data_IF_481214741305
#
_entry.id   IF_481214741305
#
_cell.length_a   1.000
_cell.length_b   1.000
_cell.length_c   1.000
_cell.angle_alpha   90.00
_cell.angle_beta   90.00
_cell.angle_gamma   90.00
#
_symmetry.space_group_name_H-M   'P 1'
#
loop_
_entity.id
_entity.type
_entity.pdbx_description
1 polymer ?
#
# COMPACT_ATOMS: atom_id res chain seq x y z
N UNK A 1 -9.19 -28.21 -27.05
CA UNK A 1 -9.50 -26.91 -28.06
C UNK A 1 -10.19 -25.92 -26.76
N UNK A 2 -9.87 -24.79 -27.20
CA UNK A 2 -9.99 -23.69 -25.97
C UNK A 2 -11.29 -23.29 -25.20
N UNK A 3 -11.31 -23.38 -23.74
CA UNK A 3 -12.01 -22.33 -22.73
C UNK A 3 -11.06 -21.79 -22.51
N UNK A 4 -11.07 -20.49 -22.50
CA UNK A 4 -10.53 -19.46 -21.72
C UNK A 4 -11.51 -18.49 -21.16
N UNK A 5 -10.69 -18.16 -19.65
CA UNK A 5 -11.45 -17.92 -18.65
C UNK A 5 -11.49 -16.54 -18.22
N UNK A 6 -13.03 -16.06 -18.31
CA UNK A 6 -13.14 -14.86 -18.57
C UNK A 6 -13.19 -13.86 -17.50
N UNK A 7 -11.89 -13.08 -17.06
CA UNK A 7 -12.22 -11.85 -16.75
C UNK A 7 -13.27 -11.27 -16.81
N UNK A 8 -14.29 -11.27 -16.13
CA UNK A 8 -15.30 -10.56 -16.59
C UNK A 8 -15.28 -9.21 -15.66
N UNK A 9 -15.28 -7.94 -16.09
CA UNK A 9 -15.53 -6.31 -15.66
C UNK A 9 -17.42 -6.42 -15.27
N UNK A 10 -17.33 -5.99 -13.83
CA UNK A 10 -18.77 -5.73 -13.20
C UNK A 10 -19.03 -3.43 -13.86
N UNK A 11 -19.85 -3.64 -14.68
CA UNK A 11 -20.27 -2.33 -15.12
C UNK A 11 -21.91 -3.04 -15.36
N UNK A 12 -22.51 -2.04 -14.44
CA UNK A 12 -24.34 -1.59 -13.73
C UNK A 12 -25.14 -1.83 -14.73
N UNK A 13 -26.65 -2.41 -13.86
CA UNK A 13 -27.77 -3.03 -14.38
C UNK A 13 -28.86 -2.15 -13.94
N UNK A 14 -29.81 -1.81 -14.20
CA UNK A 14 -30.40 -0.57 -13.26
C UNK A 14 -31.68 -1.27 -12.29
N UNK A 15 -31.70 -0.53 -11.90
CA UNK A 15 -33.00 -0.33 -10.06
C UNK A 15 -34.16 -1.25 -10.82
N UNK A 16 -34.62 -2.09 -9.69
CA UNK A 16 -36.10 -2.52 -9.39
C UNK A 16 -37.06 -1.88 -7.98
N UNK A 17 -37.18 -1.49 -7.37
CA UNK A 17 -37.61 -1.41 -6.12
C UNK A 17 -38.88 -2.67 -5.36
N UNK A 18 -39.01 -2.37 -4.65
CA UNK A 18 -39.90 -3.88 -3.88
C UNK A 18 -39.63 -3.12 -2.37
N UNK A 19 -41.05 -3.23 -1.39
CA UNK A 19 -41.69 -2.72 -0.29
C UNK A 19 -41.27 -2.96 0.63
N UNK A 20 -41.18 -1.99 1.71
CA UNK A 20 -40.46 -2.34 3.29
C UNK A 20 -41.78 -3.28 3.65
N UNK A 21 -41.89 -4.61 4.64
CA UNK A 21 -41.93 -4.63 5.63
C UNK A 21 -40.87 -4.67 6.98
N UNK A 22 -42.36 -4.64 8.51
CA UNK A 22 -41.53 -4.54 9.22
C UNK A 22 -41.29 -5.00 10.39
N UNK A 23 -40.00 -5.70 11.08
CA UNK A 23 -40.20 -6.42 11.92
C UNK A 23 -39.24 -5.66 12.74
N UNK A 24 -39.76 -5.06 14.31
CA UNK A 24 -38.88 -4.89 15.72
C UNK A 24 -38.53 -5.97 16.46
N UNK A 25 -37.71 -5.78 16.96
CA UNK A 25 -36.99 -6.37 17.95
C UNK A 25 -36.46 -5.45 18.82
N UNK A 26 -36.47 -5.96 20.66
CA UNK A 26 -36.27 -4.85 21.22
C UNK A 26 -34.91 -4.17 21.37
N UNK A 27 -34.25 -3.05 21.40
CA UNK A 27 -33.34 -2.54 21.76
C UNK A 27 -32.99 -2.34 23.34
N UNK A 28 -32.03 -2.81 24.15
CA UNK A 28 -31.21 -2.52 25.35
C UNK A 28 -30.59 -1.37 24.82
N UNK A 29 -30.20 -0.12 25.20
CA UNK A 29 -29.60 0.65 25.07
C UNK A 29 -28.01 0.59 25.29
N UNK A 30 -27.52 0.42 24.23
CA UNK A 30 -25.66 0.30 24.68
C UNK A 30 -25.49 1.83 24.70
N UNK A 31 -24.47 2.45 25.62
CA UNK A 31 -23.72 3.70 25.17
C UNK A 31 -22.67 3.70 24.76
N UNK A 32 -22.95 4.01 23.25
CA UNK A 32 -21.85 4.57 22.55
C UNK A 32 -21.27 5.78 22.99
N UNK A 33 -19.77 6.37 23.25
CA UNK A 33 -19.68 7.51 23.01
C UNK A 33 -19.97 8.20 22.09
N UNK A 34 -20.64 9.50 22.31
CA UNK A 34 -21.00 10.36 20.98
C UNK A 34 -19.50 10.79 20.68
N UNK A 35 -18.74 10.31 19.62
CA UNK A 35 -17.19 10.66 19.13
C UNK A 35 -17.77 11.67 17.98
N UNK A 36 -18.35 12.83 18.27
CA UNK A 36 -18.65 14.22 16.63
C UNK A 36 -17.34 14.35 15.64
N UNK A 37 -16.71 13.18 15.66
CA UNK A 37 -15.14 13.25 14.83
C UNK A 37 -15.44 13.74 13.69
N UNK A 38 -16.49 12.51 13.19
CA UNK A 38 -16.60 12.94 11.32
C UNK A 38 -17.70 14.05 11.67
N UNK A 39 -18.56 14.97 12.11
CA UNK A 39 -19.17 15.61 11.70
C UNK A 39 -18.48 16.77 11.99
N UNK A 40 -17.17 17.31 11.59
CA UNK A 40 -16.32 18.10 11.30
C UNK A 40 -15.36 17.75 10.20
N UNK A 41 -15.57 16.62 9.89
CA UNK A 41 -14.87 16.59 8.36
C UNK A 41 -15.48 17.22 7.42
N UNK A 42 -14.61 18.23 6.85
CA UNK A 42 -14.58 18.91 5.81
C UNK A 42 -15.29 18.60 4.64
N UNK A 43 -16.56 18.40 3.60
CA UNK A 43 -16.89 18.03 2.57
C UNK A 43 -16.05 17.43 2.04
N UNK A 44 -15.98 16.21 1.34
CA UNK A 44 -15.16 15.36 0.54
C UNK A 44 -14.89 16.34 -0.43
N UNK A 45 -13.76 16.76 -1.22
CA UNK A 45 -13.81 17.51 -2.52
C UNK A 45 -14.06 16.38 -3.68
N UNK A 46 -14.99 16.54 -4.44
CA UNK A 46 -15.58 16.11 -5.57
C UNK A 46 -14.45 15.66 -6.81
N UNK A 47 -13.17 15.68 -6.25
CA UNK A 47 -12.63 15.26 -7.43
C UNK A 47 -12.03 13.94 -8.23
N UNK A 48 -13.08 13.19 -8.02
CA UNK A 48 -13.53 11.88 -8.34
C UNK A 48 -14.40 11.53 -9.27
N UNK A 49 -15.36 12.77 -9.22
CA UNK A 49 -16.33 12.97 -9.87
C UNK A 49 -16.34 14.24 -10.91
N UNK A 50 -15.03 14.86 -10.34
CA UNK A 50 -14.30 15.98 -11.30
C UNK A 50 -13.43 14.51 -12.69
N UNK A 51 -13.78 14.79 -14.13
CA UNK A 51 -12.88 14.58 -15.21
C UNK A 51 -11.46 14.97 -14.56
N UNK A 52 -10.08 14.73 -14.07
CA UNK A 52 -9.22 15.26 -14.02
C UNK A 52 -8.73 15.52 -15.12
N UNK A 53 -9.00 15.68 -15.99
CA UNK A 53 -8.32 15.56 -17.26
C UNK A 53 -8.94 17.43 -17.91
N UNK A 54 -9.40 17.96 -17.74
CA UNK A 54 -9.52 19.52 -18.42
C UNK A 54 -8.22 20.32 -17.87
N UNK A 55 -7.43 19.45 -18.73
CA UNK A 55 -6.14 20.41 -19.13
C UNK A 55 -6.34 21.65 -19.96
N UNK A 56 -6.04 22.22 -19.11
CA UNK A 56 -6.31 24.30 -19.78
C UNK A 56 -5.81 23.81 -21.16
N UNK A 57 -6.63 24.08 -22.03
CA UNK A 57 -6.14 24.36 -23.74
C UNK A 57 -4.80 25.01 -23.45
N UNK A 58 -3.08 24.68 -23.30
CA UNK A 58 -2.35 25.24 -23.09
C UNK A 58 -1.17 24.85 -22.74
N UNK A 59 -1.60 22.91 -22.21
CA UNK A 59 0.21 22.16 -21.67
C UNK A 59 0.54 21.83 -23.15
N UNK A 60 1.15 22.73 -23.73
CA UNK A 60 1.81 22.25 -25.09
C UNK A 60 2.81 21.02 -24.34
N UNK A 61 2.26 20.17 -24.91
CA UNK A 61 3.66 18.89 -25.01
C UNK A 61 4.92 18.92 -25.22
N UNK A 62 5.27 20.03 -24.69
CA UNK A 62 6.79 20.18 -25.32
C UNK A 62 7.55 18.89 -24.59
N UNK A 63 7.82 18.20 -25.50
CA UNK A 63 8.96 16.76 -25.47
C UNK A 63 10.23 17.37 -25.22
N UNK A 64 10.34 18.63 -24.12
CA UNK A 64 11.54 19.23 -23.31
C UNK A 64 11.56 18.55 -22.16
N UNK A 65 12.54 17.39 -21.95
CA UNK A 65 12.60 16.51 -20.78
C UNK A 65 13.94 17.77 -20.37
N UNK A 66 13.50 17.82 -18.70
CA UNK A 66 14.17 18.83 -18.09
C UNK A 66 15.54 17.87 -17.55
N UNK A 67 16.28 18.46 -16.97
CA UNK A 67 17.56 17.65 -16.42
C UNK A 67 17.73 18.38 -14.62
N UNK A 68 17.98 17.26 -13.83
CA UNK A 68 17.79 17.24 -12.28
C UNK A 68 18.93 16.42 -12.07
N UNK A 69 19.50 17.04 -11.09
CA UNK A 69 20.27 15.94 -10.05
C UNK A 69 19.48 15.91 -8.67
N UNK A 70 18.62 14.49 -8.19
CA UNK A 70 18.49 14.08 -6.52
C UNK A 70 19.72 13.69 -5.90
N UNK A 71 19.46 13.88 -4.60
CA UNK A 71 20.44 13.38 -3.84
C UNK A 71 19.48 12.74 -2.61
N UNK A 72 19.35 11.64 -2.64
CA UNK A 72 18.39 10.63 -1.44
C UNK A 72 19.38 10.73 -0.16
N UNK A 73 18.33 11.15 0.99
CA UNK A 73 18.47 11.36 1.89
C UNK A 73 18.82 9.64 2.87
N UNK A 74 20.22 9.25 3.78
CA UNK A 74 19.78 8.07 4.36
C UNK A 74 19.03 8.00 4.87
N UNK A 75 18.45 7.05 5.41
CA UNK A 75 17.39 6.42 5.97
C UNK A 75 17.18 6.90 7.91
N UNK A 76 18.99 5.77 8.22
CA UNK A 76 19.30 6.39 9.50
C UNK A 76 20.96 7.24 9.41
N UNK A 77 20.87 8.25 9.84
CA UNK A 77 22.03 9.08 9.95
C UNK A 77 22.86 8.72 11.68
N UNK A 78 22.34 8.27 12.32
CA UNK A 78 22.56 7.97 14.33
C UNK A 78 21.63 7.71 14.70
N UNK A 79 22.13 6.95 15.69
CA UNK A 79 21.31 6.11 17.04
C UNK A 79 19.83 6.81 17.31
N UNK A 80 20.23 8.03 17.99
CA UNK A 80 19.65 9.09 18.36
C UNK A 80 18.62 9.73 17.35
N UNK A 81 18.71 10.09 16.03
CA UNK A 81 17.88 10.78 15.12
C UNK A 81 16.61 10.01 14.02
N UNK A 82 15.62 9.94 14.86
CA UNK A 82 14.56 9.71 14.07
C UNK A 82 14.00 10.33 12.77
N UNK A 83 13.43 9.91 11.73
CA UNK A 83 13.34 10.47 10.24
C UNK A 83 11.56 11.19 10.57
N UNK A 84 12.00 12.50 10.65
CA UNK A 84 10.90 13.56 10.15
C UNK A 84 10.67 13.88 8.85
N UNK A 85 9.87 13.43 8.59
CA UNK A 85 8.73 12.81 7.13
C UNK A 85 8.52 14.20 6.96
N UNK A 86 8.54 15.82 7.04
CA UNK A 86 8.42 16.72 6.70
C UNK A 86 9.77 17.44 5.97
N UNK A 87 10.88 16.39 6.04
CA UNK A 87 12.35 16.66 5.57
C UNK A 87 12.78 15.70 4.96
N UNK A 88 12.69 14.25 5.28
CA UNK A 88 13.43 13.44 4.67
C UNK A 88 12.18 12.84 3.03
N UNK A 89 12.96 12.49 2.06
CA UNK A 89 12.62 12.49 0.67
C UNK A 89 13.09 10.74 0.59
N UNK A 90 12.18 9.67 0.66
CA UNK A 90 12.19 8.28 0.28
C UNK A 90 12.32 8.49 -1.21
N UNK A 91 13.11 7.75 -1.39
CA UNK A 91 12.99 6.27 -2.81
C UNK A 91 12.95 4.98 -2.50
N UNK A 92 11.95 4.31 -2.18
CA UNK A 92 11.16 3.33 -1.71
C UNK A 92 11.06 2.29 -2.95
N UNK A 93 11.20 0.86 -2.10
CA UNK A 93 10.66 -0.05 -3.02
C UNK A 93 9.77 -1.07 -1.69
N UNK A 94 8.14 -1.32 -2.51
CA UNK A 94 7.62 -2.19 -1.64
C UNK A 94 7.99 -3.54 -1.50
N UNK A 95 8.61 -4.56 -0.67
CA UNK A 95 8.40 -5.94 -0.27
C UNK A 95 7.08 -6.90 -0.44
N UNK A 96 6.22 -6.33 -1.56
CA UNK A 96 5.13 -6.77 -1.71
C UNK A 96 5.13 -8.42 -2.48
N UNK A 97 4.04 -9.35 -2.00
CA UNK A 97 4.07 -10.52 -2.42
C UNK A 97 5.29 -11.59 -2.05
N UNK A 98 5.95 -10.83 -0.89
CA UNK A 98 6.93 -11.88 0.00
C UNK A 98 5.67 -12.53 1.74
N UNK A 99 5.72 -11.48 2.52
CA UNK A 99 5.29 -12.10 3.77
C UNK A 99 3.71 -11.82 4.12
N UNK A 100 3.41 -11.15 2.82
CA UNK A 100 1.81 -11.26 2.41
C UNK A 100 1.76 -12.26 1.22
N UNK A 101 0.86 -12.52 0.16
CA UNK A 101 0.64 -13.36 -0.86
C UNK A 101 0.02 -13.18 -1.47
N UNK A 102 -0.17 -12.34 -2.35
CA UNK A 102 -0.69 -11.97 -3.86
C UNK A 102 -0.46 -12.89 -5.23
N UNK A 103 -1.40 -13.43 -5.69
CA UNK A 103 -1.28 -14.41 -6.61
C UNK A 103 -1.03 -13.78 -7.95
N UNK A 104 -1.07 -12.10 -7.93
CA UNK A 104 -1.07 -11.63 -9.08
C UNK A 104 0.81 -11.42 -9.52
N UNK A 105 0.98 -11.13 -8.67
CA UNK A 105 2.44 -11.01 -8.34
C UNK A 105 3.31 -12.65 -8.39
N UNK A 106 2.59 -13.52 -8.55
CA UNK A 106 3.61 -14.69 -8.14
C UNK A 106 2.88 -16.02 -8.67
N UNK A 107 1.86 -16.05 -9.85
CA UNK A 107 1.26 -16.87 -10.45
C UNK A 107 1.70 -17.74 -10.67
N UNK A 108 2.83 -18.24 -11.07
CA UNK A 108 3.79 -19.51 -11.57
C UNK A 108 3.64 -20.34 -10.11
N UNK A 109 4.16 -19.45 -8.73
CA UNK A 109 4.74 -20.78 -8.11
C UNK A 109 2.83 -21.19 -7.44
N UNK A 110 1.61 -19.84 -7.45
CA UNK A 110 0.27 -20.57 -6.86
C UNK A 110 -0.18 -21.89 -8.03
N UNK A 111 0.30 -21.18 -9.32
CA UNK A 111 0.23 -22.73 -9.89
C UNK A 111 0.59 -24.14 -9.98
N UNK A 112 1.81 -23.68 -9.13
CA UNK A 112 2.57 -25.13 -9.17
C UNK A 112 1.95 -26.34 -7.78
N UNK A 113 0.94 -25.40 -7.46
CA UNK A 113 0.38 -26.58 -6.20
C UNK A 113 -0.76 -27.72 -6.69
N UNK A 114 -1.22 -26.75 -8.06
CA UNK A 114 -1.98 -27.93 -8.66
C UNK A 114 -3.79 -27.64 -7.98
N UNK A 115 -4.39 -28.29 -8.22
CA UNK A 115 -5.67 -29.11 -7.77
C UNK A 115 -6.38 -27.50 -7.16
N UNK A 116 -7.16 -27.15 -6.42
CA UNK A 116 -7.97 -26.33 -5.78
C UNK A 116 -7.01 -25.31 -5.09
N UNK A 117 -5.82 -25.39 -4.49
CA UNK A 117 -5.28 -24.85 -4.50
C UNK A 117 -4.52 -23.41 -4.91
N UNK A 118 -4.65 -24.23 -6.76
CA UNK A 118 -3.97 -23.64 -7.91
C UNK A 118 -5.24 -22.69 -7.81
N UNK A 119 -6.49 -22.82 -7.86
CA UNK A 119 -7.76 -21.99 -8.08
C UNK A 119 -7.64 -20.81 -6.85
N UNK A 120 -7.42 -21.33 -5.94
CA UNK A 120 -7.48 -20.17 -5.01
C UNK A 120 -7.23 -18.73 -5.19
N UNK A 121 -8.27 -17.82 -4.47
CA UNK A 121 -7.99 -16.34 -5.60
C UNK A 121 -6.73 -15.66 -4.14
N UNK A 122 -6.92 -16.24 -3.23
CA UNK A 122 -6.31 -15.44 -2.27
C UNK A 122 -5.07 -16.29 -1.14
N UNK A 123 -4.40 -15.54 -0.17
CA UNK A 123 -3.23 -16.46 0.86
C UNK A 123 -4.18 -17.43 1.33
N UNK A 124 -5.14 -17.23 2.14
CA UNK A 124 -6.57 -17.30 3.21
C UNK A 124 -7.20 -18.61 2.55
N UNK A 125 -7.34 -18.73 1.54
CA UNK A 125 -8.27 -19.90 0.47
C UNK A 125 -7.13 -20.78 0.32
N UNK A 126 -6.16 -20.25 -0.05
CA UNK A 126 -4.74 -21.21 -0.58
C UNK A 126 -4.42 -22.33 0.83
N UNK A 127 -4.01 -21.23 1.83
CA UNK A 127 -3.64 -22.11 3.19
C UNK A 127 -4.58 -23.17 3.58
N UNK A 128 -6.37 -22.57 3.46
CA UNK A 128 -7.01 -23.50 3.77
C UNK A 128 -7.41 -24.98 2.82
N UNK A 129 -6.87 -24.78 1.43
CA UNK A 129 -6.80 -25.92 0.66
C UNK A 129 -5.27 -26.71 0.64
N UNK A 130 -4.60 -26.23 1.44
CA UNK A 130 -3.00 -26.80 1.68
C UNK A 130 -3.00 -27.28 3.13
N UNK A 131 -4.05 -26.87 3.67
CA UNK A 131 -4.27 -27.12 4.86
C UNK A 131 -2.70 -27.59 6.03
N UNK A 132 -2.24 -28.73 6.18
CA UNK A 132 -0.58 -28.93 7.07
C UNK A 132 0.41 -28.57 6.07
N UNK A 133 0.32 -28.21 4.64
CA UNK A 133 1.26 -28.07 3.85
C UNK A 133 1.39 -26.54 3.68
N UNK A 134 1.01 -26.03 3.79
CA UNK A 134 0.62 -24.39 3.72
C UNK A 134 2.09 -23.77 4.11
N UNK A 135 2.06 -24.13 5.64
CA UNK A 135 3.21 -23.94 6.51
C UNK A 135 4.96 -24.13 5.83
N UNK A 136 5.05 -25.41 5.94
CA UNK A 136 6.24 -25.73 4.83
C UNK A 136 6.23 -24.67 3.20
N UNK A 137 5.41 -24.94 2.69
CA UNK A 137 5.03 -24.03 1.37
C UNK A 137 5.16 -22.31 1.22
N UNK A 138 4.84 -21.68 2.53
CA UNK A 138 5.50 -20.51 2.69
C UNK A 138 6.42 -20.40 3.29
N UNK A 139 7.26 -21.35 4.60
CA UNK A 139 8.65 -21.16 4.71
C UNK A 139 9.66 -21.03 3.49
N UNK A 140 9.54 -21.97 2.89
CA UNK A 140 10.13 -21.98 1.61
C UNK A 140 10.13 -20.87 0.72
N UNK A 141 9.37 -19.97 0.34
CA UNK A 141 8.84 -19.56 -0.43
C UNK A 141 9.25 -18.03 0.26
N UNK A 142 8.92 -17.42 1.66
CA UNK A 142 9.62 -16.62 2.28
C UNK A 142 11.16 -16.27 2.11
N UNK A 143 11.71 -17.69 2.53
CA UNK A 143 13.48 -17.62 2.22
C UNK A 143 13.55 -17.74 0.62
N UNK A 144 13.54 -18.28 -0.28
CA UNK A 144 13.48 -17.75 -1.72
C UNK A 144 13.03 -16.30 -2.74
N UNK A 145 11.82 -15.98 -2.22
CA UNK A 145 11.51 -15.11 -3.16
C UNK A 145 12.14 -13.54 -2.95
N UNK A 146 12.65 -13.32 -1.96
CA UNK A 146 14.11 -12.25 -2.14
C UNK A 146 14.63 -12.52 -0.74
N UNK A 147 15.85 -11.97 -1.12
CA UNK A 147 16.93 -12.09 0.05
C UNK A 147 17.82 -10.29 0.01
N UNK A 148 19.16 -11.12 0.44
CA UNK A 148 19.97 -9.68 0.52
C UNK A 148 20.59 -8.87 -0.62
N UNK A 149 20.61 -10.20 -1.82
CA UNK A 149 21.02 -9.36 -3.06
C UNK A 149 19.87 -8.85 -3.67
N UNK A 150 18.46 -9.30 -3.69
CA UNK A 150 17.39 -7.91 -3.57
C UNK A 150 18.08 -6.42 -3.11
N UNK A 151 18.38 -6.57 -2.02
CA UNK A 151 18.62 -5.21 -1.59
C UNK A 151 19.51 -4.82 -1.63
N UNK A 152 20.58 -5.60 -1.99
CA UNK A 152 22.16 -4.78 -2.73
C UNK A 152 21.70 -4.17 -4.27
N UNK A 153 20.94 -4.36 -4.85
CA UNK A 153 20.19 -3.94 -6.43
C UNK A 153 19.79 -2.93 -6.40
N UNK A 154 18.47 -3.13 -5.12
CA UNK A 154 17.42 -1.72 -5.15
C UNK A 154 18.77 -0.45 -4.07
N UNK A 155 19.39 -0.99 -3.70
CA UNK A 155 20.20 0.17 -2.85
C UNK A 155 21.47 0.73 -4.69
N UNK A 156 21.66 -0.04 -5.57
CA UNK A 156 22.91 0.25 -6.34
C UNK A 156 21.69 1.34 -7.20
N UNK A 157 20.57 1.40 -7.40
CA UNK A 157 20.05 2.19 -7.94
C UNK A 157 19.29 3.86 -7.04
N UNK A 158 19.71 3.76 -5.83
CA UNK A 158 19.38 4.81 -4.69
C UNK A 158 18.60 4.40 -3.59
N UNK A 159 17.65 3.15 -3.75
CA UNK A 159 17.18 2.87 -2.97
C UNK A 159 17.48 3.43 -1.34
N UNK A 160 16.29 3.94 -0.55
CA UNK A 160 16.68 4.24 0.81
C UNK A 160 15.73 4.52 1.68
N UNK A 161 14.20 3.54 1.64
CA UNK A 161 13.32 3.13 1.97
C UNK A 161 12.59 1.87 1.84
N UNK A 162 12.21 1.22 2.76
CA UNK A 162 11.95 -0.26 2.07
C UNK A 162 10.52 -0.40 2.98
N UNK A 163 9.32 -0.05 2.39
CA UNK A 163 8.13 -0.40 2.70
C UNK A 163 7.21 -2.38 2.26
N UNK A 164 7.39 -2.79 4.03
CA UNK A 164 7.47 -4.19 3.95
C UNK A 164 5.70 -4.22 4.49
N UNK A 165 4.95 -5.15 3.71
CA UNK A 165 3.70 -5.59 4.05
C UNK A 165 3.68 -6.94 4.73
N UNK A 166 3.06 -6.82 5.77
CA UNK A 166 2.65 -8.00 6.64
C UNK A 166 1.32 -8.46 6.79
N UNK A 167 1.40 -9.60 6.59
CA UNK A 167 -0.41 -10.54 7.17
C UNK A 167 -0.05 -10.12 9.28
N UNK A 168 -1.33 -9.98 9.02
CA UNK A 168 -1.78 -9.73 10.77
C UNK A 168 -0.83 -10.83 11.59
N UNK A 169 -0.89 -12.43 10.74
CA UNK A 169 -0.97 -13.13 11.42
C UNK A 169 0.55 -13.85 11.92
N UNK A 170 1.31 -13.18 10.62
CA UNK A 170 2.85 -13.14 11.59
C UNK A 170 3.18 -12.62 13.00
N UNK A 171 2.34 -11.57 13.33
CA UNK A 171 2.63 -11.18 14.71
C UNK A 171 1.97 -11.61 15.83
N UNK A 172 0.12 -12.54 15.55
CA UNK A 172 -0.44 -12.57 16.23
C UNK A 172 -1.08 -13.62 15.93
N UNK A 173 -0.97 -14.99 16.43
CA UNK A 173 -2.01 -15.85 16.22
C UNK A 173 -3.48 -16.00 16.25
N UNK A 174 -4.07 -15.56 15.57
CA UNK A 174 -5.63 -15.27 15.96
C UNK A 174 -6.47 -16.82 15.74
N UNK A 175 -7.13 -17.11 16.60
CA UNK A 175 -7.76 -18.27 16.43
C UNK A 175 -8.89 -18.45 15.55
N UNK A 176 -8.58 -19.24 14.25
CA UNK A 176 -9.75 -19.73 13.29
C UNK A 176 -8.79 -18.92 12.34
N UNK A 177 -8.64 -18.00 11.74
CA UNK A 177 -7.46 -17.73 11.17
C UNK A 177 -6.81 -18.55 10.09
N UNK A 178 -7.36 -18.68 8.86
CA UNK A 178 -6.11 -19.48 7.61
C UNK A 178 -5.32 -19.10 7.47
N UNK A 179 -4.78 -18.25 7.40
CA UNK A 179 -3.28 -17.16 7.18
C UNK A 179 -2.25 -17.96 8.16
N UNK A 180 -1.53 -18.21 8.01
CA UNK A 180 -0.20 -18.95 8.23
C UNK A 180 0.50 -18.29 9.34
N UNK A 181 0.63 -18.82 10.88
CA UNK A 181 1.64 -17.75 11.81
C UNK A 181 3.14 -19.22 11.71
N UNK A 182 3.76 -18.70 11.77
CA UNK A 182 5.50 -19.40 11.46
C UNK A 182 6.42 -17.98 12.15
N UNK A 183 7.08 -18.69 10.91
CA UNK A 183 8.59 -17.61 11.18
C UNK A 183 8.85 -16.21 10.31
N UNK A 184 7.84 -15.58 9.96
CA UNK A 184 7.76 -14.40 8.72
C UNK A 184 8.56 -13.03 9.52
N UNK A 185 8.52 -12.99 10.99
CA UNK A 185 9.72 -12.51 12.06
C UNK A 185 10.99 -12.65 11.18
N UNK A 186 11.02 -13.95 11.63
CA UNK A 186 12.80 -14.24 11.53
C UNK A 186 13.59 -13.57 10.39
N UNK A 187 12.56 -14.31 9.20
CA UNK A 187 12.72 -13.92 7.92
C UNK A 187 12.94 -11.92 7.65
N UNK A 188 11.70 -11.56 8.20
CA UNK A 188 11.97 -9.60 8.32
C UNK A 188 12.99 -9.33 8.98
N UNK A 189 13.33 -9.81 10.17
CA UNK A 189 14.40 -9.32 10.95
C UNK A 189 16.00 -9.27 9.72
N UNK A 190 16.43 -10.48 9.26
CA UNK A 190 17.48 -10.55 8.50
C UNK A 190 16.98 -9.52 7.68
N UNK A 191 16.47 -9.46 6.75
CA UNK A 191 16.42 -8.64 5.47
C UNK A 191 16.85 -6.77 6.46
N UNK A 192 15.29 -6.65 7.53
CA UNK A 192 15.65 -5.18 7.79
C UNK A 192 16.65 -4.83 8.66
N UNK A 193 17.26 -5.87 9.42
CA UNK A 193 18.66 -5.41 9.79
C UNK A 193 19.82 -5.72 8.64
N UNK A 194 20.13 -6.47 7.27
CA UNK A 194 20.41 -6.19 6.12
C UNK A 194 20.51 -4.59 5.82
N UNK A 195 19.59 -4.35 5.63
CA UNK A 195 19.19 -3.10 4.91
C UNK A 195 19.60 -1.73 5.79
N UNK A 196 19.29 -1.83 7.21
CA UNK A 196 19.62 -1.03 7.90
C UNK A 196 21.06 -0.73 8.12
N UNK A 197 22.00 -1.73 8.89
CA UNK A 197 23.23 -2.03 9.12
C UNK A 197 24.29 -1.44 7.44
N UNK A 198 24.14 -2.31 6.10
CA UNK A 198 24.57 -2.00 5.24
C UNK A 198 24.39 -0.29 4.56
N UNK A 199 23.30 0.08 4.34
CA UNK A 199 22.59 0.50 3.20
C UNK A 199 21.75 1.95 4.91
N UNK A 200 21.88 1.40 5.72
CA UNK A 200 20.74 2.76 6.42
C UNK A 200 19.58 3.27 5.86
N UNK A 201 18.78 2.16 5.31
CA UNK A 201 17.66 2.28 4.80
C UNK A 201 16.98 2.74 5.97
N UNK A 202 15.49 3.10 5.64
CA UNK A 202 14.11 3.30 6.60
C UNK A 202 13.67 2.54 6.61
N UNK A 203 12.76 1.75 7.29
CA UNK A 203 11.80 0.47 7.07
C UNK A 203 10.63 1.12 7.70
N UNK A 204 9.52 1.13 6.72
CA UNK A 204 7.97 1.10 7.12
C UNK A 204 7.50 -0.43 7.31
N UNK A 205 7.21 -0.66 8.39
CA UNK A 205 6.63 -2.46 9.34
C UNK A 205 4.84 -1.51 8.88
N UNK A 206 4.07 -2.44 7.44
CA UNK A 206 3.10 -2.21 7.35
C UNK A 206 2.18 -3.44 8.16
N UNK A 207 0.74 -3.65 8.49
CA UNK A 207 -0.37 -3.74 8.44
C UNK A 207 -1.30 -4.05 7.73
N UNK A 208 -0.66 -5.05 6.35
CA UNK A 208 -1.78 -5.19 4.89
C UNK A 208 -2.74 -5.65 5.28
N UNK A 209 -2.96 -6.55 6.15
CA UNK A 209 -3.78 -7.33 6.79
C UNK A 209 -4.70 -6.57 8.17
N UNK A 210 -6.04 -6.65 8.55
CA UNK A 210 -6.54 -7.22 9.67
C UNK A 210 -7.42 -8.18 9.94
N UNK A 211 -6.91 -8.55 11.44
CA UNK A 211 -7.86 -9.74 11.65
C UNK A 211 -9.49 -9.17 11.20
N UNK A 212 -10.42 -10.42 10.14
CA UNK A 212 -11.76 -10.10 10.04
C UNK A 212 -11.62 -9.60 8.58
N UNK A 213 -10.69 -8.98 8.15
CA UNK A 213 -10.52 -8.02 6.69
C UNK A 213 -10.95 -6.63 6.71
N UNK A 214 -10.15 -6.52 5.98
CA UNK A 214 -10.43 -4.67 5.99
C UNK A 214 -10.65 -3.80 4.56
N UNK A 215 -10.95 -4.93 3.39
CA UNK A 215 -11.51 -4.23 2.28
C UNK A 215 -11.92 -5.25 1.76
N UNK A 216 -12.32 -6.56 2.27
CA UNK A 216 -13.16 -7.49 1.40
C UNK A 216 -12.34 -8.16 -0.30
N UNK A 217 -10.76 -7.87 -0.16
CA UNK A 217 -9.80 -8.15 -1.13
C UNK A 217 -8.79 -9.43 -0.33
N UNK A 218 -8.16 -9.82 -1.19
CA UNK A 218 -7.44 -10.79 -1.03
C UNK A 218 -5.92 -10.13 0.19
N UNK A 219 -5.82 -9.12 -0.16
CA UNK A 219 -4.94 -8.47 0.75
C UNK A 219 -5.10 -8.40 1.98
N UNK A 220 -6.61 -7.88 2.10
CA UNK A 220 -7.86 -7.14 3.33
C UNK A 220 -7.26 -8.46 4.61
N UNK A 221 -7.33 -9.56 3.80
CA UNK A 221 -7.19 -10.75 5.35
C UNK A 221 -7.50 -11.92 4.15
N UNK A 222 -8.98 -11.69 2.98
CA UNK A 222 -9.16 -12.68 1.94
C UNK A 222 -10.28 -12.14 1.56
N UNK A 223 -10.11 -12.55 0.26
CA UNK A 223 -11.74 -12.03 -0.36
C UNK A 223 -12.90 -12.54 0.45
N UNK A 224 -14.00 -11.49 0.23
CA UNK A 224 -15.09 -11.13 0.80
C UNK A 224 -15.26 -10.84 2.41
N UNK A 225 -14.24 -10.87 2.79
CA UNK A 225 -13.92 -10.81 4.62
C UNK A 225 -13.73 -8.94 4.88
N UNK A 226 -14.57 -8.36 5.70
CA UNK A 226 -14.53 -7.45 6.06
C UNK A 226 -15.30 -6.87 7.65
N UNK A 227 -15.36 -8.25 8.11
CA UNK A 227 -15.56 -8.41 9.87
C UNK A 227 -14.32 -7.65 10.73
N UNK A 228 -13.42 -6.88 10.26
CA UNK A 228 -12.62 -6.51 11.01
C UNK A 228 -13.57 -5.23 11.91
N UNK A 229 -14.72 -4.50 10.73
CA UNK A 229 -14.99 -3.60 11.08
C UNK A 229 -16.05 -3.32 12.48
N UNK A 230 -16.38 -2.21 13.44
CA UNK A 230 -17.20 -2.65 14.67
C UNK A 230 -17.06 -4.16 15.53
N UNK A 231 -16.00 -4.64 15.11
CA UNK A 231 -15.80 -5.84 15.73
C UNK A 231 -14.53 -5.54 17.09
N UNK A 232 -15.06 -5.73 18.21
CA UNK A 232 -13.58 -5.18 19.44
C UNK A 232 -12.49 -6.69 19.67
N UNK A 233 -13.35 -7.46 19.16
CA UNK A 233 -12.43 -8.76 19.43
C UNK A 233 -11.47 -9.05 18.15
N UNK A 234 -11.53 -8.19 17.11
CA UNK A 234 -10.51 -8.05 15.89
C UNK A 234 -9.87 -6.58 16.25
N UNK A 235 -10.24 -5.66 16.74
CA UNK A 235 -9.77 -4.09 17.13
C UNK A 235 -8.50 -4.99 18.01
N UNK A 236 -8.99 -5.68 19.34
CA UNK A 236 -7.97 -6.09 20.41
C UNK A 236 -7.07 -6.79 19.39
N UNK A 237 -7.06 -7.72 18.81
CA UNK A 237 -6.07 -8.58 17.93
C UNK A 237 -5.30 -7.68 16.77
N UNK A 238 -5.74 -6.54 16.29
CA UNK A 238 -5.02 -5.71 15.21
C UNK A 238 -4.22 -4.77 16.41
N UNK A 239 -4.29 -4.19 17.56
CA UNK A 239 -3.92 -3.77 18.42
C UNK A 239 -2.65 -4.65 19.47
N UNK A 240 -2.37 -5.53 19.54
CA UNK A 240 -1.58 -6.74 20.02
C UNK A 240 -0.76 -6.91 18.47
N UNK A 241 -1.09 -6.82 17.51
CA UNK A 241 0.33 -6.66 16.41
C UNK A 241 1.00 -5.82 16.74
N UNK A 242 0.52 -4.87 16.46
CA UNK A 242 1.07 -3.63 17.16
C UNK A 242 1.89 -3.36 18.21
N UNK A 243 1.86 -3.99 19.14
CA UNK A 243 2.59 -4.22 20.42
C UNK A 243 3.53 -5.38 19.67
N UNK A 244 3.52 -6.31 18.91
CA UNK A 244 4.90 -7.14 18.48
C UNK A 244 5.42 -6.16 17.38
N UNK A 245 5.01 -5.67 16.72
CA UNK A 245 5.93 -4.39 15.58
C UNK A 245 6.54 -3.60 16.55
N UNK A 246 6.21 -3.01 17.35
CA UNK A 246 6.93 -1.95 18.26
C UNK A 246 7.99 -3.00 19.25
N UNK A 247 8.02 -4.49 19.60
CA UNK A 247 8.88 -4.72 20.06
C UNK A 247 9.62 -5.69 19.34
N UNK A 248 9.09 -5.57 18.04
CA UNK A 248 10.55 -5.90 17.00
C UNK A 248 11.30 -4.96 16.52
N UNK A 249 10.54 -3.86 16.47
CA UNK A 249 11.69 -2.21 16.26
C UNK A 249 12.38 -1.94 17.73
N UNK A 250 12.11 -2.13 18.60
CA UNK A 250 13.22 -2.21 20.09
C UNK A 250 14.00 -3.13 20.29
N UNK A 251 13.64 -4.35 19.53
CA UNK A 251 14.73 -5.53 19.92
C UNK A 251 15.92 -5.23 18.03
N UNK A 252 15.44 -4.60 17.46
CA UNK A 252 16.29 -4.42 16.33
C UNK A 252 17.81 -3.77 17.09
N UNK A 253 17.50 -3.00 17.55
CA UNK A 253 18.84 -2.06 18.17
C UNK A 253 18.52 -0.47 17.13
N UNK A 254 17.81 -0.57 16.32
CA UNK A 254 17.99 0.89 15.58
C UNK A 254 16.28 1.37 15.51
N UNK A 255 15.61 1.68 16.80
CA UNK A 255 13.98 2.03 16.95
C UNK A 255 13.91 3.24 15.66
N UNK A 256 14.92 3.84 15.21
CA UNK A 256 14.64 5.29 14.92
C UNK A 256 14.97 5.20 12.95
N UNK A 257 15.06 3.59 12.97
CA UNK A 257 15.07 3.06 11.33
C UNK A 257 13.33 3.14 11.07
N UNK A 258 12.61 2.83 11.99
CA UNK A 258 10.90 2.65 11.98
C UNK A 258 10.05 3.62 11.66
N UNK A 259 9.35 2.90 10.99
CA UNK A 259 7.59 4.27 10.54
C UNK A 259 6.81 2.42 10.71
N UNK A 260 5.83 3.44 11.72
CA UNK A 260 4.98 2.05 11.64
C UNK A 260 3.34 2.48 10.93
N UNK A 261 3.09 1.88 9.85
CA UNK A 261 1.88 1.55 8.87
C UNK A 261 0.59 0.78 9.40
N UNK A 262 0.11 1.28 10.43
CA UNK A 262 -1.12 0.21 11.18
C UNK A 262 -2.30 -0.82 10.05
N UNK A 263 -2.55 0.07 8.85
CA UNK A 263 -3.91 -0.47 8.43
C UNK A 263 -3.49 -0.04 6.55
N UNK A 264 -3.78 -0.65 6.19
CA UNK A 264 -3.47 -0.59 4.52
C UNK A 264 -5.02 -0.76 4.19
N UNK A 265 -5.08 0.27 2.68
CA UNK A 265 -6.18 0.32 1.75
C UNK A 265 -8.27 -0.13 2.55
N UNK A 266 -8.48 0.57 3.44
CA UNK A 266 -9.32 0.03 4.07
C UNK A 266 -10.54 0.38 3.73
N UNK A 267 -11.63 -0.31 3.47
CA UNK A 267 -13.03 -0.69 2.72
C UNK A 267 -14.35 -1.25 3.22
N UNK A 268 -15.25 -0.63 3.42
CA UNK A 268 -16.66 -1.34 3.80
C UNK A 268 -17.53 -1.28 2.46
N UNK A 269 -17.25 -0.41 1.19
CA UNK A 269 -17.83 -0.80 0.06
C UNK A 269 -16.89 -1.35 -0.96
N UNK A 270 -16.80 -3.07 -1.05
CA UNK A 270 -16.22 -3.43 -2.02
C UNK A 270 -16.52 -2.49 -3.46
N UNK A 271 -17.55 -2.08 -3.84
CA UNK A 271 -18.11 -1.62 -5.32
C UNK A 271 -17.97 -0.26 -5.19
N UNK A 272 -17.20 -0.04 -4.42
CA UNK A 272 -16.52 1.67 -4.64
C UNK A 272 -14.77 1.34 -4.11
N UNK A 273 -14.65 0.65 -4.25
CA UNK A 273 -13.14 0.49 -3.81
C UNK A 273 -12.35 1.16 -4.79
N UNK A 274 -10.99 1.77 -4.28
CA UNK A 274 -10.01 3.01 -4.92
C UNK A 274 -10.80 4.27 -4.63
N UNK A 275 -12.07 3.82 -4.32
CA UNK A 275 -12.51 6.05 -4.77
C UNK A 275 -12.75 6.39 -2.75
N UNK A 276 -12.81 7.27 -2.93
CA UNK A 276 -13.50 7.96 -1.62
C UNK A 276 -14.67 7.92 -0.81
N UNK A 277 -16.16 7.05 -1.83
CA UNK A 277 -17.11 6.21 -1.75
C UNK A 277 -16.74 4.82 -0.95
N UNK A 278 -16.11 4.52 -0.92
CA UNK A 278 -15.22 2.55 -0.59
C UNK A 278 -15.42 3.23 1.03
N UNK A 279 -15.10 4.05 1.64
CA UNK A 279 -15.49 4.02 2.85
C UNK A 279 -16.17 5.05 3.61
N UNK A 280 -16.70 4.11 4.30
CA UNK A 280 -17.85 5.05 5.13
C UNK A 280 -17.67 5.96 6.21
N UNK A 281 -18.65 6.69 7.01
CA UNK A 281 -18.63 7.46 8.00
C UNK A 281 -18.48 6.75 9.21
N UNK A 282 -18.92 5.90 9.28
CA UNK A 282 -18.40 4.73 10.40
C UNK A 282 -16.88 4.31 10.49
N UNK A 283 -17.20 3.68 9.54
CA UNK A 283 -15.97 2.72 9.17
C UNK A 283 -14.80 4.17 9.51
N UNK A 284 -14.64 4.97 8.78
CA UNK A 284 -13.86 6.15 9.72
C UNK A 284 -13.91 5.97 10.85
N UNK A 285 -15.04 6.32 11.55
CA UNK A 285 -15.04 6.60 13.02
C UNK A 285 -14.22 5.17 13.64
N UNK A 286 -14.27 3.71 13.07
CA UNK A 286 -13.92 3.25 13.59
C UNK A 286 -12.20 2.92 13.32
N UNK A 287 -11.73 3.31 12.40
CA UNK A 287 -10.59 3.97 11.72
C UNK A 287 -9.77 4.64 12.87
N UNK A 288 -10.27 5.77 13.12
CA UNK A 288 -10.12 6.55 14.39
C UNK A 288 -10.09 5.82 15.40
N UNK A 289 -10.90 5.15 15.90
CA UNK A 289 -10.73 4.54 17.49
C UNK A 289 -9.67 3.41 17.04
N UNK A 290 -9.19 2.98 16.22
CA UNK A 290 -8.14 2.34 16.13
C UNK A 290 -6.84 3.13 16.14
N UNK A 291 -6.83 3.98 15.02
CA UNK A 291 -5.45 4.98 14.93
C UNK A 291 -5.44 5.60 16.99
N UNK A 292 -6.38 5.84 17.25
CA UNK A 292 -6.11 6.28 18.79
C UNK A 292 -5.41 5.63 19.83
N UNK A 293 -5.60 3.83 19.48
CA UNK A 293 -5.18 2.72 20.30
C UNK A 293 -3.67 2.53 19.91
N UNK A 294 -3.26 2.72 18.69
CA UNK A 294 -1.98 2.98 17.74
C UNK A 294 -1.25 3.93 17.92
N UNK A 295 -1.73 5.10 18.12
CA UNK A 295 -0.48 6.43 18.69
C UNK A 295 -0.46 6.16 20.56
N UNK A 296 -1.36 5.63 21.01
CA UNK A 296 -0.86 5.61 22.34
C UNK A 296 -0.04 4.88 22.75
N UNK A 297 0.19 3.31 22.02
CA UNK A 297 1.47 2.18 22.04
C UNK A 297 3.01 3.11 21.73
N UNK A 298 2.32 3.36 20.49
CA UNK A 298 3.72 4.20 19.41
C UNK A 298 4.12 5.16 20.58
N UNK A 299 3.14 6.55 21.10
CA UNK A 299 3.90 7.11 22.21
C UNK A 299 4.40 6.77 23.35
N UNK A 300 3.68 5.65 24.16
CA UNK A 300 4.46 4.79 24.95
C UNK A 300 5.78 4.44 24.92
N UNK A 301 5.69 3.63 23.66
CA UNK A 301 7.36 3.51 23.33
C UNK A 301 8.33 4.00 23.28
N UNK A 302 8.00 5.11 22.21
CA UNK A 302 9.15 6.81 21.84
C UNK A 302 7.76 7.48 20.74
N UNK A 303 6.94 8.30 21.02
CA UNK A 303 6.68 9.34 19.99
C UNK A 303 7.50 10.41 18.96
N UNK A 304 8.65 9.77 18.99
CA UNK A 304 9.37 10.14 18.23
C UNK A 304 9.75 8.95 16.25
N UNK A 305 8.77 7.72 17.18
CA UNK A 305 8.31 6.69 16.11
C UNK A 305 7.14 7.43 15.11
N UNK A 306 7.25 7.74 13.44
CA UNK A 306 6.30 8.02 13.08
C UNK A 306 5.16 7.06 12.40
N UNK A 307 3.97 7.40 13.00
CA UNK A 307 3.15 6.52 12.20
C UNK A 307 2.40 6.79 11.05
N UNK A 308 2.19 5.61 10.16
CA UNK A 308 1.53 6.21 8.68
C UNK A 308 0.53 5.49 8.51
N UNK A 309 -0.71 6.46 8.13
CA UNK A 309 -1.61 6.43 8.03
C UNK A 309 -2.30 6.61 6.42
N UNK A 310 -2.44 4.95 5.94
CA UNK A 310 -2.82 4.76 4.33
C UNK A 310 -4.84 5.47 4.56
N UNK A 311 -4.49 6.47 3.18
CA UNK A 311 -5.95 7.21 3.28
C UNK A 311 -6.96 6.93 2.45
N UNK A 312 -7.13 5.89 2.29
CA UNK A 312 -8.32 4.74 1.82
C UNK A 312 -8.82 5.32 1.06
N UNK A 313 -8.19 6.03 -0.23
CA UNK A 313 -8.46 6.36 -1.18
C UNK A 313 -9.01 7.47 -1.16
N UNK A 314 -9.97 8.38 0.32
CA UNK A 314 -10.40 9.47 0.80
C UNK A 314 -9.47 11.40 0.63
N UNK A 315 -8.12 10.99 0.25
CA UNK A 315 -6.98 11.65 0.41
C UNK A 315 -6.54 12.28 1.58
N UNK A 316 -5.12 12.79 2.23
CA UNK A 316 -5.04 13.73 3.24
C UNK A 316 -5.72 14.49 3.87
N UNK A 317 -6.15 15.40 2.83
CA UNK A 317 -7.22 16.75 3.08
C UNK A 317 -8.40 15.91 3.87
N UNK A 318 -8.74 14.89 3.53
CA UNK A 318 -10.27 14.37 4.45
C UNK A 318 -9.79 14.50 6.02
N UNK A 319 -8.26 13.27 6.10
CA UNK A 319 -7.73 13.20 7.52
C UNK A 319 -7.36 14.02 8.20
N UNK A 320 -6.68 14.79 7.37
CA UNK A 320 -5.40 15.70 8.40
C UNK A 320 -7.10 16.95 9.00
N UNK A 321 -7.83 16.99 8.97
CA UNK A 321 -9.13 18.18 10.39
C UNK A 321 -9.10 17.26 11.71
N UNK A 322 -8.95 15.93 11.37
CA UNK A 322 -9.53 14.50 12.42
C UNK A 322 -7.78 14.48 13.43
N UNK A 323 -6.81 14.64 13.11
CA UNK A 323 -5.59 14.27 13.63
C UNK A 323 -5.47 15.90 14.54
N UNK A 324 -5.04 15.59 15.66
CA UNK A 324 -3.86 16.89 16.00
C UNK A 324 -2.93 16.88 15.40
N UNK A 325 -2.57 18.02 15.38
CA UNK A 325 -1.30 18.38 14.59
C UNK A 325 0.12 18.25 15.16
N UNK A 326 0.57 18.02 16.64
CA UNK A 326 1.79 17.67 17.02
C UNK A 326 1.72 16.22 17.19
N UNK A 327 0.80 15.30 16.43
CA UNK A 327 0.85 13.81 16.27
C UNK A 327 2.12 13.89 15.49
N UNK A 328 2.89 12.88 15.33
CA UNK A 328 4.04 12.27 14.01
C UNK A 328 3.21 11.41 13.31
N UNK A 329 2.39 12.16 12.47
CA UNK A 329 1.45 11.44 11.56
C UNK A 329 2.16 11.55 10.26
N UNK A 330 2.69 10.49 9.45
CA UNK A 330 2.46 10.76 8.08
C UNK A 330 1.14 10.21 7.17
N UNK A 331 0.80 10.29 5.77
CA UNK A 331 -0.75 10.32 5.01
C UNK A 331 0.23 9.22 4.08
N UNK A 332 -0.08 8.00 4.02
CA UNK A 332 0.06 7.31 2.95
C UNK A 332 -0.95 7.37 1.58
N UNK A 333 -0.54 7.75 0.74
CA UNK A 333 -1.70 7.63 -0.75
C UNK A 333 -0.82 6.93 -1.39
N UNK A 334 -2.03 5.97 -2.18
CA UNK A 334 -1.41 5.35 -3.08
C UNK A 334 -2.21 5.58 -4.70
N UNK A 335 -1.10 5.66 -5.66
CA UNK A 335 -1.21 6.48 -6.79
C UNK A 335 -1.25 5.20 -7.88
N UNK A 336 -2.38 4.87 -8.60
CA UNK A 336 -1.98 3.67 -9.62
C UNK A 336 -3.13 4.53 -11.00
N UNK A 337 -2.45 4.33 -12.25
CA UNK A 337 -2.82 4.57 -13.15
C UNK A 337 -3.70 3.46 -14.53
N UNK A 338 -3.68 2.03 -13.82
CA UNK A 338 -3.70 1.18 -14.46
C UNK A 338 -5.25 1.15 -14.80
N UNK A 339 -5.94 2.00 -13.23
CA UNK A 339 -7.60 1.87 -13.26
C UNK A 339 -7.58 2.77 -13.49
N UNK A 340 -7.44 3.95 -13.78
CA UNK A 340 -7.69 5.27 -14.14
C UNK A 340 -8.14 5.19 -15.84
N UNK A 341 -9.60 5.22 -15.40
CA UNK A 341 -10.01 5.89 -17.52
C UNK A 341 -8.99 7.12 -17.86
N UNK A 342 -8.63 7.07 -18.97
CA UNK A 342 -8.37 7.55 -19.66
C UNK A 342 -6.64 8.58 -19.67
N UNK A 343 -6.04 7.20 -19.12
CA UNK A 343 -4.93 7.37 -19.01
C UNK A 343 -3.73 6.71 -20.39
N UNK A 344 -2.85 6.94 -21.13
CA UNK A 344 -2.48 6.84 -21.51
C UNK A 344 -0.92 6.55 -21.41
N UNK A 345 -0.40 5.81 -22.32
CA UNK A 345 1.24 5.71 -21.60
C UNK A 345 2.27 7.09 -22.31
N UNK A 346 1.95 7.45 -23.94
CA UNK A 346 2.06 8.95 -24.26
C UNK A 346 1.63 9.96 -23.37
N UNK A 347 0.54 10.14 -22.82
CA UNK A 347 0.13 10.96 -22.24
C UNK A 347 0.06 11.54 -20.40
N UNK A 348 0.73 10.45 -19.99
CA UNK A 348 0.65 10.19 -18.23
C UNK A 348 1.33 11.06 -17.27
N UNK A 349 2.85 11.40 -17.99
CA UNK A 349 3.72 12.31 -17.41
C UNK A 349 2.99 13.66 -16.94
N UNK A 350 2.13 14.66 -17.63
CA UNK A 350 1.34 15.69 -17.25
C UNK A 350 0.70 15.47 -15.91
N UNK A 351 -0.09 14.53 -16.40
CA UNK A 351 -0.95 14.03 -14.68
C UNK A 351 -0.81 13.31 -13.70
N UNK A 352 0.67 12.66 -13.64
CA UNK A 352 1.53 12.55 -12.66
C UNK A 352 2.15 13.84 -11.55
N UNK A 353 2.51 14.98 -12.39
CA UNK A 353 2.86 16.36 -11.96
C UNK A 353 1.77 16.99 -11.19
N UNK A 354 1.08 17.23 -12.18
CA UNK A 354 -0.12 18.08 -11.79
C UNK A 354 -0.88 16.70 -10.20
N UNK A 355 -0.58 15.96 -9.95
CA UNK A 355 -1.54 14.89 -9.11
C UNK A 355 -0.25 15.22 -7.97
N UNK A 356 1.19 15.24 -7.97
CA UNK A 356 1.79 15.57 -6.84
C UNK A 356 2.03 16.90 -6.66
N UNK A 357 1.41 18.20 -7.44
CA UNK A 357 1.64 19.42 -6.74
C UNK A 357 -0.03 18.83 -6.15
N UNK A 358 -0.73 18.74 -6.59
CA UNK A 358 -2.17 18.92 -5.49
C UNK A 358 -2.09 18.32 -4.58
N UNK A 359 -1.40 16.74 -4.11
CA UNK A 359 -1.53 16.06 -2.92
C UNK A 359 -0.76 17.25 -2.14
N UNK A 360 0.43 17.73 -2.65
CA UNK A 360 1.51 18.54 -1.87
C UNK A 360 0.35 19.48 -0.86
N UNK A 361 -0.64 20.11 -1.81
CA UNK A 361 -1.28 21.06 -1.02
C UNK A 361 -2.35 20.75 -0.14
N UNK A 362 -2.88 19.55 -0.27
CA UNK A 362 -4.10 18.91 0.58
C UNK A 362 -3.98 19.00 2.12
N UNK A 363 -2.86 18.94 2.57
CA UNK A 363 -2.68 19.25 3.85
C UNK A 363 -1.03 20.02 4.33
N UNK A 364 -0.81 20.01 5.78
CA UNK A 364 0.36 19.95 6.67
C UNK A 364 1.13 19.30 6.89
N UNK A 365 0.48 18.18 7.12
CA UNK A 365 1.22 16.51 7.27
C UNK A 365 1.75 16.60 6.12
N UNK A 366 2.84 15.41 6.10
CA UNK A 366 3.57 14.70 5.45
C UNK A 366 2.95 14.32 4.24
N UNK A 367 2.70 13.69 3.44
CA UNK A 367 2.14 12.87 2.68
C UNK A 367 3.30 12.09 1.75
N UNK A 368 3.02 10.68 2.02
CA UNK A 368 4.05 9.93 1.45
C UNK A 368 3.37 9.08 0.26
N UNK A 369 3.75 8.44 -1.21
CA UNK A 369 3.02 8.06 -1.96
C UNK A 369 3.68 6.29 -1.40
N UNK A 370 3.09 5.95 -0.73
CA UNK A 370 3.49 4.13 -0.39
C UNK A 370 3.25 3.23 -1.19
N UNK A 371 2.24 3.29 -2.38
CA UNK A 371 2.46 2.63 -3.44
C UNK A 371 1.84 3.21 -4.84
N UNK A 372 2.97 2.87 -5.49
CA UNK A 372 2.64 3.58 -7.20
C UNK A 372 3.35 2.15 -8.62
N UNK A 373 3.30 2.26 -9.63
CA UNK A 373 3.88 1.48 -10.35
C UNK A 373 3.67 1.93 -11.94
N UNK A 374 4.30 1.98 -12.82
CA UNK A 374 4.42 1.94 -14.05
C UNK A 374 3.65 1.75 -15.24
N UNK A 375 2.46 1.08 -14.69
CA UNK A 375 1.29 0.53 -15.28
C UNK A 375 0.30 1.31 -16.13
N UNK A 376 -0.27 1.87 -17.05
CA UNK A 376 -1.21 2.92 -16.75
C UNK A 376 -2.37 2.14 -17.87
N UNK A 377 -3.50 2.71 -18.00
CA UNK A 377 -4.50 1.78 -18.29
C UNK A 377 -4.77 1.50 -19.90
N UNK A 378 -3.86 2.51 -20.62
CA UNK A 378 -4.11 2.13 -22.34
C UNK A 378 -2.74 2.07 -22.82
N UNK A 379 -2.24 1.43 -23.92
CA UNK A 379 -1.62 1.84 -24.75
C UNK A 379 -0.02 2.22 -24.17
N UNK A 380 0.42 0.90 -23.22
CA UNK A 380 1.59 0.73 -22.65
C UNK A 380 2.64 0.44 -23.49
N UNK A 381 4.06 1.10 -23.47
CA UNK A 381 4.84 0.72 -23.77
C UNK A 381 6.51 0.22 -23.60
N UNK A 382 6.90 -0.80 -23.66
CA UNK A 382 8.13 -0.92 -23.21
C UNK A 382 9.35 0.49 -23.38
N UNK A 383 9.17 1.01 -23.82
CA UNK A 383 10.18 2.48 -24.54
C UNK A 383 9.77 3.53 -23.68
N UNK A 384 8.47 3.62 -23.46
CA UNK A 384 8.20 4.23 -22.40
C UNK A 384 8.39 4.19 -20.80
N UNK A 385 8.58 3.36 -20.62
CA UNK A 385 8.56 2.83 -18.94
C UNK A 385 9.57 3.83 -18.28
N UNK A 386 11.18 3.93 -18.83
CA UNK A 386 11.69 5.13 -18.49
C UNK A 386 11.88 6.13 -18.03
N UNK A 387 10.37 6.82 -18.94
CA UNK A 387 10.05 8.81 -18.89
C UNK A 387 9.00 8.43 -18.11
N UNK A 388 8.21 7.39 -17.33
CA UNK A 388 7.26 7.65 -16.54
C UNK A 388 7.67 6.65 -15.52
N UNK A 389 8.94 6.39 -15.09
CA UNK A 389 9.77 6.12 -14.17
C UNK A 389 10.52 7.09 -13.48
N UNK A 390 11.16 7.72 -14.44
CA UNK A 390 11.64 9.46 -13.97
C UNK A 390 10.79 10.18 -13.46
N UNK A 391 9.77 10.20 -14.08
CA UNK A 391 8.89 11.61 -14.15
C UNK A 391 7.97 11.08 -12.35
N UNK A 392 7.45 10.02 -12.07
CA UNK A 392 7.00 9.61 -10.67
C UNK A 392 7.97 9.67 -9.62
N UNK A 393 8.68 9.13 -9.73
CA UNK A 393 10.23 9.45 -8.80
C UNK A 393 10.78 10.80 -8.56
N UNK A 394 10.43 11.85 -9.58
CA UNK A 394 11.22 13.23 -9.61
C UNK A 394 9.80 13.64 -8.80
N UNK A 395 8.66 13.68 -9.62
CA UNK A 395 7.21 14.33 -9.08
C UNK A 395 7.31 14.01 -7.57
N UNK A 396 7.07 12.84 -7.26
CA UNK A 396 6.91 12.40 -5.60
C UNK A 396 8.01 13.03 -4.99
N UNK A 397 9.01 12.99 -5.48
CA UNK A 397 10.02 13.53 -4.89
C UNK A 397 10.66 14.95 -3.93
N UNK A 398 9.80 15.56 -5.38
CA UNK A 398 10.08 17.37 -5.48
C UNK A 398 8.83 17.56 -4.86
N UNK A 399 7.35 17.14 -5.05
CA UNK A 399 6.57 17.94 -3.86
C UNK A 399 5.65 17.16 -2.41
N UNK A 400 6.24 15.93 -2.78
CA UNK A 400 5.71 15.17 -1.49
C UNK A 400 7.04 14.37 -0.64
N UNK A 401 6.59 13.35 0.10
CA UNK A 401 7.36 13.25 0.76
C UNK A 401 8.63 12.02 0.48
N UNK A 402 8.49 11.92 -1.24
CA UNK A 402 8.81 11.03 -2.04
C UNK A 402 7.77 9.96 -2.01
N UNK A 403 8.23 8.86 -2.84
CA UNK A 403 7.48 7.64 -2.65
C UNK A 403 8.18 5.94 -2.80
N UNK A 404 7.24 5.16 -2.39
CA UNK A 404 7.82 3.65 -2.95
C UNK A 404 7.15 2.54 -3.88
N UNK A 405 7.64 2.40 -4.80
CA UNK A 405 7.32 1.65 -5.82
C UNK A 405 6.82 0.17 -5.35
N UNK A 406 5.64 -0.33 -6.13
CA UNK A 406 4.84 -1.59 -5.90
C UNK A 406 5.46 -2.44 -6.97
N UNK A 407 6.58 -3.38 -7.31
CA UNK A 407 6.97 -4.18 -5.93
C UNK A 407 8.28 -4.50 -6.42
N UNK A 408 9.46 -5.07 -5.46
CA UNK A 408 10.42 -4.85 -5.56
C UNK A 408 10.73 -6.07 -6.98
N UNK A 409 9.88 -7.44 -6.57
CA UNK A 409 9.82 -8.74 -7.32
C UNK A 409 8.50 -9.22 -7.76
N UNK A 410 8.23 -9.50 -8.82
CA UNK A 410 6.60 -9.33 -9.79
C UNK A 410 7.16 -10.47 -10.80
N UNK A 411 6.36 -11.40 -10.45
CA UNK A 411 6.85 -13.18 -11.48
C UNK A 411 5.00 -12.60 -12.33
N UNK A 412 4.23 -11.57 -12.54
CA UNK A 412 3.14 -11.75 -12.64
C UNK A 412 2.76 -11.76 -14.07
N UNK A 413 2.65 -12.20 -15.05
CA UNK A 413 2.31 -12.86 -16.37
C UNK A 413 1.34 -12.54 -17.38
N UNK A 414 0.30 -11.96 -15.91
CA UNK A 414 -1.11 -10.89 -16.98
C UNK A 414 -0.75 -10.35 -17.89
N UNK A 415 -1.16 -10.19 -19.36
CA UNK A 415 -0.93 -9.08 -20.25
C UNK A 415 -1.35 -7.69 -20.04
N UNK A 416 -0.82 -6.54 -20.51
CA UNK A 416 -1.34 -5.30 -20.12
C UNK A 416 -1.62 -4.88 -21.55
N UNK A 417 -2.64 -4.11 -21.43
CA UNK A 417 -2.91 -3.15 -22.41
C UNK A 417 -1.60 -2.45 -23.51
N UNK A 418 -1.21 -2.90 -24.38
CA UNK A 418 -0.50 -2.44 -25.96
C UNK A 418 1.12 -3.70 -25.46
N UNK A 419 2.10 -3.34 -24.85
CA UNK A 419 3.29 -3.93 -24.92
C UNK A 419 3.46 -4.68 -23.79
N UNK A 420 3.72 -6.04 -23.61
CA UNK A 420 4.19 -6.57 -22.96
C UNK A 420 3.12 -7.25 -21.70
N UNK A 421 3.90 -7.54 -19.97
CA UNK A 421 3.11 -8.18 -19.18
C UNK A 421 2.96 -7.39 -18.25
N UNK A 422 2.21 -7.89 -17.01
CA UNK A 422 2.54 -6.64 -16.09
C UNK A 422 3.76 -7.15 -15.27
N UNK A 423 4.67 -7.99 -15.24
CA UNK A 423 5.94 -7.73 -14.80
C UNK A 423 6.83 -7.25 -15.46
N UNK A 424 6.98 -6.40 -16.69
CA UNK A 424 7.58 -5.44 -17.41
C UNK A 424 7.17 -4.21 -16.63
N UNK A 425 6.32 -3.71 -15.76
CA UNK A 425 5.80 -2.40 -15.70
C UNK A 425 5.51 -2.64 -13.52
N UNK A 426 6.02 -3.76 -13.49
CA UNK A 426 5.21 -3.75 -11.84
C UNK A 426 6.82 -4.31 -11.12
N UNK A 427 7.79 -5.44 -11.69
CA UNK A 427 8.88 -5.87 -10.93
C UNK A 427 10.22 -5.04 -11.21
N UNK A 428 10.53 -4.03 -10.05
CA UNK A 428 11.67 -3.09 -9.68
C UNK A 428 12.97 -3.65 -10.16
N UNK A 429 13.06 -5.24 -9.52
CA UNK A 429 14.55 -6.09 -10.22
C UNK A 429 14.74 -5.71 -11.88
N UNK A 430 13.43 -6.59 -12.60
CA UNK A 430 13.38 -6.41 -13.58
C UNK A 430 13.20 -4.90 -14.81
N UNK A 431 12.69 -3.82 -14.18
CA UNK A 431 13.46 -2.81 -14.45
C UNK A 431 14.48 -2.20 -14.74
N UNK A 432 15.34 -2.48 -13.37
CA UNK A 432 16.60 -2.42 -13.07
C UNK A 432 17.60 -3.14 -14.31
N UNK A 433 17.23 -4.16 -14.42
CA UNK A 433 18.07 -5.36 -15.64
C UNK A 433 17.86 -4.57 -16.77
N UNK A 434 16.08 -4.23 -17.28
CA UNK A 434 16.11 -3.60 -18.54
C UNK A 434 16.63 -2.57 -18.33
N UNK A 435 17.24 -1.62 -17.91
CA UNK A 435 18.37 -0.09 -17.81
C UNK A 435 17.16 0.87 -17.69
N UNK A 436 15.81 0.17 -17.54
CA UNK A 436 14.86 1.75 -16.86
C UNK A 436 14.75 2.59 -16.14
N UNK A 437 15.13 1.84 -15.01
CA UNK A 437 15.45 2.12 -13.44
C UNK A 437 17.20 2.54 -13.63
N UNK A 438 17.56 3.70 -13.02
CA UNK A 438 19.08 3.67 -12.86
C UNK A 438 18.93 4.51 -11.58
N UNK A 439 20.42 4.40 -10.82
CA UNK A 439 20.56 5.69 -9.49
C UNK A 439 20.08 7.50 -10.46
N UNK A 440 20.41 7.57 -11.61
CA UNK A 440 20.31 8.97 -11.91
C UNK A 440 18.71 9.18 -12.44
N UNK A 441 17.79 10.44 -11.67
CA UNK A 441 16.77 11.15 -12.59
C UNK A 441 17.40 11.87 -13.19
N UNK A 442 18.17 11.63 -14.19
CA UNK A 442 18.26 12.56 -15.22
C UNK A 442 17.54 13.91 -16.00
N UNK A 443 16.19 13.15 -16.49
CA UNK A 443 15.47 13.77 -16.94
C UNK A 443 13.60 13.67 -16.44
N UNK A 444 12.85 14.30 -16.36
CA UNK A 444 11.85 14.03 -16.05
C UNK A 444 10.75 15.07 -16.80
N UNK A 445 9.20 14.92 -17.09
CA UNK A 445 8.53 16.12 -17.66
C UNK A 445 8.31 17.33 -16.76
N UNK A 446 8.21 17.38 -15.68
CA UNK A 446 8.72 18.18 -14.63
C UNK A 446 9.71 18.11 -14.01
#
# INVERSE_FOLDING_TARGET
MHLSTICSALFIGAAAAVPSSSLKLPVRPLRLRDDNRTENAGPTLDYQDMNPFNVTSGVVNNGTKLSHKICWSQGVLTDDMFVNWTHFKANGANLGGWLEKEKTHDPIWWASFGGAASEASDEWTLCGELGDECGPALEARYADFLNTSTIDQLASVGVNTLRIPTTYQAWVNVPGSQLYHGNQISYLREITQYAIETYSMHIIIGLHSLPGGVNNLDIGEGLMRDGWFYNETNLDYSLQAIDKILEFAQQSGALNAFTIAPINEASDDLSSFGTAAGLSDNATSWILKYMDGVFERVEAVDKRIPVMLQDCFKGASFWAPLFDTSKNLVFDSHVYYFAAAGTYSAWVNPAVCGQAEYIAEETTFPVFIGEWALQVMYNNTLDGRKSIFDTQRYAWQKYVSGGSFWTAVSYATTEVDGEGTQRDYWSYIDLINAGVITSATNSSYC
#
